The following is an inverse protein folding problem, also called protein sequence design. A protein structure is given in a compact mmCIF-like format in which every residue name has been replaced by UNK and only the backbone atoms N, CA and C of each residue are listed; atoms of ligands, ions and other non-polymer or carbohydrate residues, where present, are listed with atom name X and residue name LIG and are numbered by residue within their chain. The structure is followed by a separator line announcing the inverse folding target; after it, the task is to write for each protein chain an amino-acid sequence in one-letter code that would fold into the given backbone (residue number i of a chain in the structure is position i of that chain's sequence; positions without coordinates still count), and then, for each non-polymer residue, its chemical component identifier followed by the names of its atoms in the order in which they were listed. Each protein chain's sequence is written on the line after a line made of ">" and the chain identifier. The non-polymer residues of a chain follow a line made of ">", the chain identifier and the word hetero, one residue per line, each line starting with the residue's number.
data_IF_222242293847
#
_entry.id   IF_222242293847
#
_cell.length_a   1.000
_cell.length_b   1.000
_cell.length_c   1.000
_cell.angle_alpha   90.00
_cell.angle_beta   90.00
_cell.angle_gamma   90.00
#
_symmetry.space_group_name_H-M   'P 1'
#
loop_
_entity.id
_entity.type
_entity.pdbx_description
1 polymer ?
#
# COMPACT_ATOMS: atom_id res chain seq x y z
N UNK A 1 24.55 -6.87 -25.65
CA UNK A 1 25.11 -5.67 -26.09
C UNK A 1 26.18 -5.34 -25.65
N UNK A 2 27.54 -5.36 -27.66
CA UNK A 2 29.06 -4.68 -27.20
C UNK A 2 28.58 -3.44 -26.67
N UNK A 3 29.78 -2.77 -26.28
CA UNK A 3 30.26 -0.91 -26.06
C UNK A 3 28.72 -0.95 -25.26
N UNK A 4 28.41 0.89 -25.81
CA UNK A 4 27.33 1.39 -25.22
C UNK A 4 25.89 1.42 -25.31
N UNK A 5 25.56 0.46 -25.78
CA UNK A 5 23.78 0.23 -26.09
C UNK A 5 23.44 -0.11 -25.05
N UNK A 6 22.30 0.68 -25.27
CA UNK A 6 20.83 -0.11 -24.08
C UNK A 6 19.98 -1.05 -24.92
N UNK A 7 19.50 -1.92 -24.27
CA UNK A 7 18.63 -2.69 -25.10
C UNK A 7 17.21 -2.74 -23.46
N UNK A 8 16.07 -2.80 -24.63
CA UNK A 8 14.76 -2.81 -23.19
C UNK A 8 14.61 -4.44 -23.12
N UNK A 9 15.01 -4.74 -21.36
CA UNK A 9 15.04 -6.03 -21.10
C UNK A 9 13.50 -6.40 -20.28
N UNK A 10 12.61 -6.78 -20.63
CA UNK A 10 10.99 -6.98 -20.42
C UNK A 10 10.97 -7.82 -19.05
N UNK A 11 10.59 -7.50 -17.84
CA UNK A 11 10.40 -8.82 -16.89
C UNK A 11 9.91 -9.57 -17.16
N UNK A 12 10.01 -10.92 -17.11
CA UNK A 12 9.28 -12.07 -17.68
C UNK A 12 8.12 -11.93 -16.81
N UNK A 13 6.73 -12.83 -17.30
CA UNK A 13 5.12 -13.07 -16.48
C UNK A 13 6.02 -14.64 -16.29
N UNK A 14 4.30 -15.00 -15.46
CA UNK A 14 4.37 -16.37 -14.99
C UNK A 14 4.67 -17.83 -15.72
N UNK A 15 4.49 -17.37 -17.45
CA UNK A 15 5.00 -18.53 -18.59
C UNK A 15 6.09 -17.82 -18.74
N UNK A 16 6.53 -17.50 -18.31
CA UNK A 16 8.21 -16.84 -18.67
C UNK A 16 8.15 -15.87 -20.08
N UNK A 17 7.05 -15.56 -20.71
CA UNK A 17 6.67 -14.78 -21.68
C UNK A 17 6.62 -13.54 -21.14
N UNK A 18 7.25 -12.52 -21.40
CA UNK A 18 6.90 -11.32 -21.07
C UNK A 18 6.04 -10.04 -21.20
N UNK A 19 5.33 -10.68 -22.24
CA UNK A 19 3.97 -10.13 -22.78
C UNK A 19 3.10 -11.11 -23.36
N UNK A 20 1.36 -11.22 -23.13
CA UNK A 20 0.86 -12.04 -23.66
C UNK A 20 -0.44 -11.14 -23.82
N UNK A 21 -0.85 -11.13 -25.13
CA UNK A 21 -1.43 -10.16 -26.05
C UNK A 21 -2.31 -10.57 -26.75
N UNK A 22 -3.58 -10.17 -27.35
CA UNK A 22 -4.00 -10.18 -28.81
C UNK A 22 -3.78 -9.25 -29.55
N UNK A 23 -3.95 -9.11 -30.57
CA UNK A 23 -3.90 -8.43 -31.79
C UNK A 23 -4.98 -7.12 -31.96
N UNK A 24 -5.26 -6.13 -32.38
CA UNK A 24 -4.16 -5.24 -32.16
C UNK A 24 -4.25 -4.45 -30.39
N UNK A 25 -2.41 -4.61 -30.35
CA UNK A 25 -2.20 -3.52 -29.09
C UNK A 25 -1.12 -2.70 -29.14
N UNK A 26 -0.76 -1.84 -28.05
CA UNK A 26 -0.50 -0.54 -28.25
C UNK A 26 1.09 -1.32 -26.65
N UNK A 27 2.62 -0.77 -27.07
CA UNK A 27 3.06 -1.16 -25.97
C UNK A 27 3.04 0.47 -24.69
N UNK A 28 3.91 0.27 -23.79
CA UNK A 28 4.20 1.34 -22.56
C UNK A 28 4.95 2.39 -23.70
N UNK A 29 4.60 3.68 -23.36
CA UNK A 29 5.81 4.64 -23.94
C UNK A 29 7.30 4.69 -23.31
N UNK A 30 8.11 4.66 -24.45
CA UNK A 30 9.67 4.85 -24.36
C UNK A 30 9.86 6.50 -23.95
N UNK A 31 10.56 6.87 -22.92
CA UNK A 31 10.39 8.17 -22.57
C UNK A 31 12.34 8.73 -22.62
N UNK A 32 12.64 9.45 -23.13
CA UNK A 32 14.01 10.08 -23.39
C UNK A 32 13.72 11.16 -23.00
N UNK A 33 14.19 11.91 -21.52
CA UNK A 33 14.57 13.46 -20.91
C UNK A 33 15.69 13.69 -21.15
N UNK A 34 15.89 14.73 -21.65
CA UNK A 34 17.23 15.44 -22.41
C UNK A 34 17.35 16.70 -21.63
N UNK A 35 17.87 17.56 -21.17
CA UNK A 35 17.99 18.49 -20.54
C UNK A 35 19.56 19.50 -20.48
N UNK A 36 20.11 20.67 -20.57
CA UNK A 36 21.29 21.04 -20.33
C UNK A 36 21.88 21.26 -18.97
N UNK A 37 21.02 21.05 -17.63
CA UNK A 37 20.82 21.16 -16.55
C UNK A 37 20.06 19.87 -15.38
N UNK A 38 20.50 19.43 -14.44
CA UNK A 38 19.64 18.48 -13.95
C UNK A 38 18.06 19.35 -13.56
N UNK A 39 18.06 20.26 -13.16
CA UNK A 39 16.72 21.10 -13.17
C UNK A 39 15.95 20.80 -14.42
N UNK A 40 16.29 21.20 -14.99
CA UNK A 40 15.42 21.14 -16.63
C UNK A 40 14.02 19.45 -16.61
N UNK A 41 15.24 18.32 -15.93
CA UNK A 41 14.50 17.23 -15.63
C UNK A 41 13.58 17.11 -14.73
N UNK A 42 13.53 17.83 -13.48
CA UNK A 42 12.77 17.54 -12.10
C UNK A 42 11.48 18.55 -12.93
N UNK A 43 11.68 19.52 -13.74
CA UNK A 43 10.53 20.54 -14.04
C UNK A 43 9.31 19.83 -15.35
N UNK A 44 10.44 18.64 -15.81
CA UNK A 44 9.60 17.86 -17.03
C UNK A 44 8.89 17.22 -16.62
N UNK A 45 7.40 17.32 -17.49
CA UNK A 45 5.82 17.07 -16.96
C UNK A 45 5.55 15.88 -18.37
N UNK A 46 7.14 15.67 -19.01
CA UNK A 46 6.62 14.39 -20.10
C UNK A 46 5.61 13.21 -19.24
N UNK A 47 6.43 12.56 -18.66
CA UNK A 47 5.25 11.75 -18.07
C UNK A 47 4.09 11.52 -17.68
N UNK A 48 3.41 12.57 -17.11
CA UNK A 48 2.09 13.12 -16.78
C UNK A 48 1.52 13.15 -18.61
N UNK A 49 2.11 13.92 -19.38
CA UNK A 49 1.12 14.33 -20.38
C UNK A 49 1.38 12.94 -21.20
N UNK A 50 2.12 12.02 -21.49
CA UNK A 50 1.86 10.93 -22.01
C UNK A 50 0.86 9.65 -21.26
N UNK A 51 0.37 9.89 -20.25
CA UNK A 51 -0.73 8.98 -19.53
C UNK A 51 -1.85 9.55 -20.39
N UNK A 52 -3.10 8.39 -20.28
CA UNK A 52 -4.50 8.80 -20.25
C UNK A 52 -5.24 10.06 -19.48
N UNK A 53 -6.03 10.79 -19.73
CA UNK A 53 -6.61 11.78 -19.02
C UNK A 53 -7.51 10.60 -18.24
N UNK A 54 -7.66 11.53 -16.78
CA UNK A 54 -8.68 11.17 -16.12
C UNK A 54 -9.89 10.32 -16.38
N UNK A 55 -9.70 8.98 -16.01
CA UNK A 55 -11.13 8.24 -16.52
C UNK A 55 -11.93 7.88 -15.09
N UNK A 56 -11.65 8.91 -13.96
CA UNK A 56 -12.11 8.45 -12.45
C UNK A 56 -13.34 9.50 -12.97
N UNK A 57 -13.87 10.44 -13.48
CA UNK A 57 -14.40 11.25 -13.36
C UNK A 57 -14.02 12.56 -12.33
N UNK A 58 -15.58 12.88 -11.46
CA UNK A 58 -15.42 13.69 -10.15
C UNK A 58 -14.02 13.11 -9.24
N UNK A 59 -13.13 13.68 -9.31
CA UNK A 59 -12.20 13.02 -7.95
C UNK A 59 -12.38 14.32 -6.75
N UNK A 60 -13.28 14.95 -6.48
CA UNK A 60 -13.34 16.09 -5.53
C UNK A 60 -13.09 15.25 -4.31
N UNK A 61 -13.53 14.00 -3.94
CA UNK A 61 -13.61 13.12 -2.64
C UNK A 61 -12.15 12.96 -2.30
N UNK A 62 -10.96 13.35 -3.80
CA UNK A 62 -9.91 12.76 -2.98
C UNK A 62 -9.30 14.07 -2.32
N UNK A 63 -8.55 13.83 -1.01
CA UNK A 63 -8.43 15.46 -0.35
C UNK A 63 -6.48 14.98 -0.08
N UNK A 64 -5.18 15.64 -0.26
CA UNK A 64 -4.18 15.73 -0.26
C UNK A 64 -4.03 16.19 1.68
N UNK A 65 -3.49 15.47 2.00
CA UNK A 65 -3.01 15.89 3.87
C UNK A 65 -1.63 15.09 3.65
N UNK A 66 -1.28 15.55 5.07
CA UNK A 66 0.07 14.86 6.19
C UNK A 66 -0.22 14.43 7.09
N UNK A 67 0.51 13.14 7.15
CA UNK A 67 -0.14 12.21 7.77
C UNK A 67 1.07 11.92 9.53
N UNK A 68 1.19 11.40 10.03
CA UNK A 68 1.89 10.72 10.92
C UNK A 68 1.43 9.34 11.15
N UNK A 69 2.60 8.44 11.94
CA UNK A 69 1.29 6.45 12.24
C UNK A 69 1.94 5.85 13.47
N UNK A 70 1.59 5.46 13.45
CA UNK A 70 1.74 3.57 14.08
C UNK A 70 2.71 3.26 13.47
N UNK A 71 4.02 3.35 13.19
CA UNK A 71 5.00 2.67 11.81
C UNK A 71 6.07 2.70 12.79
N UNK A 72 7.16 3.83 12.61
CA UNK A 72 8.29 4.07 13.13
C UNK A 72 8.55 2.91 14.18
N UNK A 73 8.12 3.40 15.11
CA UNK A 73 8.51 2.28 16.14
C UNK A 73 8.67 0.83 16.27
N UNK A 74 7.92 0.70 15.35
CA UNK A 74 8.34 -1.30 15.12
C UNK A 74 9.50 -0.86 13.72
N UNK A 75 9.75 -0.09 13.07
CA UNK A 75 11.67 -0.28 12.54
C UNK A 75 12.38 -0.10 13.37
N UNK A 76 12.59 0.85 14.43
CA UNK A 76 13.01 1.25 15.62
C UNK A 76 13.28 -0.36 16.40
N UNK A 77 12.48 -1.25 16.18
CA UNK A 77 12.26 -2.37 17.69
C UNK A 77 11.85 -1.71 18.98
N UNK A 78 11.22 -0.57 19.21
CA UNK A 78 10.59 -0.24 20.37
C UNK A 78 9.29 -0.50 20.59
N UNK A 79 8.70 -0.83 19.44
CA UNK A 79 7.44 -1.89 19.24
C UNK A 79 7.46 -2.67 18.45
N UNK A 80 6.50 -3.86 17.93
CA UNK A 80 6.31 -4.58 17.36
C UNK A 80 4.71 -5.04 16.32
N UNK A 81 5.19 -5.21 15.48
CA UNK A 81 3.81 -5.40 14.11
C UNK A 81 2.93 -6.43 14.66
N UNK A 82 3.54 -7.55 15.11
CA UNK A 82 2.83 -8.66 15.85
C UNK A 82 2.38 -8.53 17.23
N UNK A 83 1.59 -9.31 17.94
CA UNK A 83 0.57 -9.26 19.00
C UNK A 83 1.73 -9.26 20.45
N UNK A 84 1.71 -9.06 21.11
CA UNK A 84 2.30 -9.25 22.58
C UNK A 84 2.64 -7.75 23.41
N UNK A 85 3.25 -7.76 24.50
CA UNK A 85 3.49 -7.08 25.22
C UNK A 85 4.17 -5.41 24.47
N UNK A 86 4.65 -5.45 23.40
CA UNK A 86 5.49 -4.30 22.86
C UNK A 86 4.66 -4.32 21.40
N UNK A 87 3.18 -4.48 21.29
CA UNK A 87 2.32 -4.67 20.16
C UNK A 87 2.35 -3.26 19.76
N UNK A 88 2.39 -2.75 18.85
CA UNK A 88 2.38 -1.43 18.64
C UNK A 88 1.04 -1.03 18.10
N UNK A 89 0.11 -1.52 17.36
CA UNK A 89 -1.52 -0.77 16.75
C UNK A 89 -2.35 -1.56 18.39
N UNK A 90 -2.05 -0.45 19.29
CA UNK A 90 -2.95 -0.79 20.69
C UNK A 90 -4.06 0.43 20.42
N UNK A 91 -5.33 0.08 21.04
CA UNK A 91 -6.21 1.59 21.03
C UNK A 91 -5.60 2.34 22.01
N UNK A 92 -4.62 2.22 23.02
CA UNK A 92 -4.38 3.77 23.65
C UNK A 92 -3.13 4.33 22.92
N UNK A 93 -2.40 3.55 21.98
CA UNK A 93 -1.24 4.55 20.98
C UNK A 93 -1.97 4.67 20.32
N UNK A 94 -2.63 4.69 19.41
CA UNK A 94 -3.55 4.98 18.34
C UNK A 94 -4.03 6.24 18.34
N UNK A 95 -5.19 5.84 19.72
CA UNK A 95 -5.73 7.46 20.26
C UNK A 95 -4.72 8.40 20.69
N UNK A 96 -3.29 8.01 21.15
CA UNK A 96 -2.26 8.93 21.67
C UNK A 96 -1.69 9.71 19.86
N UNK A 97 -2.01 8.73 19.05
CA UNK A 97 -1.38 9.57 17.56
C UNK A 97 -2.26 10.54 17.04
N UNK A 98 -3.81 9.67 17.83
CA UNK A 98 -4.95 10.76 16.61
C UNK A 98 -4.64 12.18 17.36
N UNK A 99 -4.68 11.78 19.02
CA UNK A 99 -4.53 13.49 19.97
C UNK A 99 -3.15 14.35 19.22
N UNK A 100 -2.02 13.91 19.37
CA UNK A 100 -1.03 14.74 18.28
C UNK A 100 -1.74 15.06 16.93
N UNK A 101 -2.34 13.89 16.12
CA UNK A 101 -2.22 15.01 14.54
C UNK A 101 -3.01 15.86 14.61
N UNK A 102 -4.26 15.89 15.57
CA UNK A 102 -5.52 16.68 15.61
C UNK A 102 -5.09 17.77 16.09
N UNK A 103 -3.58 17.82 17.54
CA UNK A 103 -3.66 18.99 18.18
C UNK A 103 -2.45 20.05 17.06
N UNK A 104 -1.76 19.44 15.88
CA UNK A 104 -0.92 19.92 15.17
C UNK A 104 -1.61 19.79 13.42
N UNK A 105 -2.68 19.83 13.56
CA UNK A 105 -3.57 20.42 12.16
C UNK A 105 -2.65 19.10 11.17
N UNK A 106 -3.05 17.91 11.93
CA UNK A 106 -2.07 16.55 10.56
C UNK A 106 -3.71 15.46 10.20
N UNK A 107 -3.93 15.62 9.08
CA UNK A 107 -5.12 15.05 8.62
C UNK A 107 -5.35 13.41 8.61
N UNK A 108 -4.16 12.85 8.97
CA UNK A 108 -4.21 11.63 9.11
C UNK A 108 -3.12 10.74 10.24
N UNK A 109 -3.23 9.26 10.34
CA UNK A 109 -3.09 8.16 11.08
C UNK A 109 -2.79 6.73 10.29
N UNK A 110 -1.71 6.77 10.05
CA UNK A 110 -1.47 5.37 9.61
C UNK A 110 -1.33 4.43 10.70
N UNK A 111 -2.23 3.03 10.75
CA UNK A 111 -1.92 2.35 11.63
C UNK A 111 -0.92 0.83 10.94
N UNK A 112 0.10 0.39 11.19
CA UNK A 112 0.78 -1.06 11.06
C UNK A 112 0.61 -2.03 12.13
N UNK A 113 0.40 -3.52 11.63
CA UNK A 113 0.31 -4.73 12.60
C UNK A 113 -1.38 -4.47 13.01
N UNK A 114 -2.12 -3.57 12.63
CA UNK A 114 -3.92 -3.66 13.45
C UNK A 114 -4.67 -4.63 13.36
N UNK A 115 -3.98 -5.60 12.17
CA UNK A 115 -4.94 -6.98 11.80
C UNK A 115 -4.13 -8.09 11.94
N UNK A 116 -5.43 -9.39 11.84
CA UNK A 116 -4.20 -11.05 12.27
C UNK A 116 -3.28 -11.16 10.81
N UNK A 117 -2.36 -11.79 11.50
CA UNK A 117 -1.13 -12.24 10.50
C UNK A 117 0.84 -11.46 10.70
N UNK A 118 0.29 -10.94 11.17
CA UNK A 118 1.69 -10.24 12.03
C UNK A 118 2.61 -11.33 13.01
N UNK A 119 1.95 -11.90 13.62
CA UNK A 119 3.00 -12.89 13.98
C UNK A 119 3.67 -13.47 13.78
N UNK A 120 4.87 -14.19 13.95
CA UNK A 120 5.67 -15.33 13.52
C UNK A 120 6.35 -14.38 12.36
N UNK A 121 6.86 -14.97 11.27
CA UNK A 121 7.43 -14.88 10.30
C UNK A 121 6.58 -14.02 9.23
N UNK A 122 6.34 -13.17 8.66
CA UNK A 122 5.62 -12.37 8.00
C UNK A 122 6.15 -11.87 7.38
N UNK A 123 7.31 -11.92 6.79
CA UNK A 123 8.00 -11.44 5.50
C UNK A 123 7.96 -12.61 4.23
N UNK A 124 7.59 -12.13 3.38
CA UNK A 124 7.25 -13.34 2.30
C UNK A 124 6.69 -14.58 2.06
N UNK A 125 5.18 -14.17 3.67
CA UNK A 125 4.84 -15.37 3.73
C UNK A 125 3.21 -15.52 3.69
N UNK A 126 2.64 -13.96 4.01
CA UNK A 126 1.38 -13.43 3.81
C UNK A 126 0.06 -14.34 3.56
N UNK A 127 0.29 -15.38 3.76
CA UNK A 127 -1.02 -16.34 4.15
C UNK A 127 -1.69 -15.98 5.58
N UNK A 128 -1.27 -15.94 6.40
CA UNK A 128 -2.06 -15.37 8.00
C UNK A 128 -2.71 -14.00 7.57
N UNK A 129 -2.82 -12.99 6.88
CA UNK A 129 -3.46 -11.55 7.16
C UNK A 129 -4.74 -11.68 6.65
N UNK A 130 -5.34 -11.31 7.46
CA UNK A 130 -6.62 -10.78 7.61
C UNK A 130 -6.90 -9.73 6.95
N UNK A 131 -7.78 -8.92 6.48
CA UNK A 131 -7.66 -7.67 5.75
C UNK A 131 -9.30 -7.31 6.36
N UNK A 132 -9.78 -8.03 6.99
CA UNK A 132 -11.20 -7.65 7.83
C UNK A 132 -11.07 -8.06 9.25
N UNK A 133 -9.97 -8.50 10.16
CA UNK A 133 -10.29 -9.24 11.36
C UNK A 133 -9.03 -8.20 11.78
N UNK A 134 -9.15 -7.35 12.77
CA UNK A 134 -8.50 -6.81 14.05
C UNK A 134 -7.63 -7.65 14.89
N UNK A 135 -6.43 -7.30 15.70
CA UNK A 135 -6.23 -7.88 17.23
C UNK A 135 -7.01 -7.58 18.13
N UNK A 136 -7.48 -8.27 19.15
CA UNK A 136 -8.07 -7.81 20.39
C UNK A 136 -8.11 -6.11 21.09
N UNK A 137 -6.41 -5.80 21.34
CA UNK A 137 -6.07 -4.63 21.46
C UNK A 137 -6.31 -3.42 20.43
N UNK A 138 -6.88 -3.72 19.19
CA UNK A 138 -7.30 -2.93 18.35
C UNK A 138 -8.51 -2.79 17.85
N UNK A 139 -9.26 -2.07 18.29
CA UNK A 139 -11.18 -1.72 18.08
C UNK A 139 -10.94 -0.99 16.89
N UNK A 140 -11.33 -1.21 15.41
CA UNK A 140 -11.00 -0.29 14.31
C UNK A 140 -12.12 0.75 14.26
N UNK A 141 -13.31 -0.30 14.97
CA UNK A 141 -14.32 0.71 14.93
C UNK A 141 -14.48 1.83 16.01
N UNK A 142 -14.37 1.68 17.04
CA UNK A 142 -13.77 3.21 18.07
C UNK A 142 -12.93 3.88 18.12
N UNK A 143 -11.89 3.51 17.31
CA UNK A 143 -10.60 4.64 16.56
C UNK A 143 -11.05 5.25 15.14
N UNK A 144 -11.66 4.74 14.73
CA UNK A 144 -12.31 4.82 13.32
C UNK A 144 -13.10 6.21 13.70
N UNK A 145 -13.87 6.33 14.93
CA UNK A 145 -14.90 7.44 15.44
C UNK A 145 -14.11 7.94 15.79
N UNK A 146 -13.47 7.63 16.66
CA UNK A 146 -12.58 8.84 17.55
C UNK A 146 -11.70 9.27 16.76
N UNK A 147 -11.39 9.21 15.77
CA UNK A 147 -10.39 9.77 14.80
C UNK A 147 -11.25 11.10 13.90
N UNK A 148 -12.43 10.73 13.55
CA UNK A 148 -13.51 11.62 12.86
C UNK A 148 -14.04 12.14 13.71
N UNK A 149 -14.39 11.99 14.99
CA UNK A 149 -14.40 13.22 16.14
C UNK A 149 -13.80 14.40 15.87
N UNK A 150 -12.09 13.75 16.01
CA UNK A 150 -11.25 14.37 16.17
C UNK A 150 -11.01 15.43 14.62
N UNK A 151 -11.24 15.16 13.92
CA UNK A 151 -11.31 15.60 12.20
C UNK A 151 -9.80 14.91 11.56
N UNK A 152 -9.29 13.71 12.56
CA UNK A 152 -8.48 13.15 11.45
C UNK A 152 -9.13 11.59 10.99
N UNK A 153 -8.41 11.31 10.27
CA UNK A 153 -8.30 10.23 9.29
C UNK A 153 -7.67 8.99 9.29
N UNK A 154 -8.26 8.07 9.74
CA UNK A 154 -7.18 6.46 9.73
C UNK A 154 -7.11 6.47 8.41
N UNK A 155 -5.81 6.21 8.37
CA UNK A 155 -4.83 5.24 6.87
C UNK A 155 -4.77 4.35 7.18
N UNK A 156 -5.25 3.37 6.76
CA UNK A 156 -5.53 1.89 6.47
C UNK A 156 -4.22 0.99 5.95
N UNK A 157 -3.75 0.12 6.42
CA UNK A 157 -2.81 -1.01 5.76
C UNK A 157 -3.05 -2.15 5.62
N UNK A 158 -2.76 -2.31 4.33
CA UNK A 158 -2.57 -3.66 3.97
C UNK A 158 -1.32 -4.16 3.05
N UNK A 159 -0.34 -4.81 4.04
CA UNK A 159 0.73 -5.88 3.70
C UNK A 159 0.33 -6.70 3.61
N UNK A 160 1.31 -7.63 2.38
CA UNK A 160 0.22 -8.93 1.66
C UNK A 160 1.65 -9.80 2.06
N UNK A 161 2.88 -9.56 2.67
CA UNK A 161 3.90 -10.19 2.63
C UNK A 161 4.09 -11.04 1.27
N UNK A 162 4.20 -9.88 0.11
CA UNK A 162 4.28 -10.46 -1.35
C UNK A 162 3.14 -11.34 -1.43
N UNK A 163 1.99 -11.72 -0.92
CA UNK A 163 1.07 -12.96 -1.09
C UNK A 163 -0.38 -11.86 -1.48
N UNK A 164 -0.26 -11.24 -2.67
CA UNK A 164 -0.82 -11.18 -3.63
C UNK A 164 -2.62 -11.62 -3.83
N UNK A 165 -2.60 -13.22 -4.12
CA UNK A 165 -3.52 -14.44 -3.81
C UNK A 165 -4.16 -13.98 -2.91
N UNK A 166 -3.44 -14.03 -1.70
CA UNK A 166 -4.11 -14.16 -0.54
C UNK A 166 -5.29 -12.89 -0.33
N UNK A 167 -4.52 -11.48 -0.78
CA UNK A 167 -5.23 -10.28 -0.61
C UNK A 167 -6.58 -10.16 -1.78
N UNK A 168 -6.10 -10.72 -3.33
CA UNK A 168 -7.47 -10.49 -3.77
C UNK A 168 -8.74 -11.52 -3.32
N UNK A 169 -8.58 -12.18 -2.54
CA UNK A 169 -9.37 -12.75 -2.27
C UNK A 169 -10.40 -11.56 -0.89
N UNK A 170 -9.34 -11.21 -0.24
CA UNK A 170 -10.02 -10.42 0.92
C UNK A 170 -10.49 -9.06 0.20
N UNK A 171 -10.08 -8.78 -1.16
CA UNK A 171 -9.78 -6.73 -1.29
C UNK A 171 -11.01 -6.32 -1.13
N UNK A 172 -12.32 -7.31 -1.70
CA UNK A 172 -13.27 -6.02 -1.69
C UNK A 172 -14.04 -6.26 -0.58
N UNK A 173 -14.16 -7.15 0.81
CA UNK A 173 -14.55 -7.35 2.17
C UNK A 173 -13.63 -5.80 2.89
N UNK A 174 -12.26 -6.56 2.55
CA UNK A 174 -11.02 -5.50 3.14
C UNK A 174 -11.78 -3.55 2.57
N UNK A 175 -11.77 -3.88 1.48
CA UNK A 175 -12.06 -2.08 1.32
C UNK A 175 -14.13 -1.36 1.69
N UNK A 176 -14.76 -3.28 1.64
CA UNK A 176 -16.05 -2.76 2.33
C UNK A 176 -15.82 -2.42 3.67
N UNK A 177 -14.93 -3.04 4.48
CA UNK A 177 -14.81 -2.29 5.96
C UNK A 177 -14.15 -1.25 5.91
N UNK A 178 -12.96 -0.47 4.91
CA UNK A 178 -12.45 0.77 5.43
C UNK A 178 -13.78 1.56 4.36
N UNK A 179 -14.59 1.48 3.71
CA UNK A 179 -15.88 2.52 3.36
C UNK A 179 -16.96 2.91 4.58
N UNK A 180 -17.19 1.80 5.00
CA UNK A 180 -18.00 1.59 6.34
C UNK A 180 -17.52 2.37 7.31
N UNK A 181 -16.22 2.68 7.70
CA UNK A 181 -15.58 2.98 8.41
C UNK A 181 -15.18 4.84 8.30
N UNK A 182 -15.20 4.87 6.89
CA UNK A 182 -14.91 6.24 6.76
C UNK A 182 -13.38 6.47 6.49
N UNK A 183 -12.43 5.41 5.97
CA UNK A 183 -11.03 5.04 5.86
C UNK A 183 -10.73 5.03 4.48
N UNK A 184 -10.75 6.50 3.48
CA UNK A 184 -10.22 6.64 2.37
C UNK A 184 -9.11 7.11 1.83
N UNK A 185 -7.73 6.08 2.55
CA UNK A 185 -6.61 5.82 1.98
C UNK A 185 -6.18 4.94 2.50
N UNK A 186 -5.29 3.89 2.06
CA UNK A 186 -4.71 2.80 2.46
C UNK A 186 -3.33 2.62 1.67
N UNK A 187 -2.50 2.43 3.12
CA UNK A 187 -0.78 1.93 2.47
C UNK A 187 -0.87 0.17 1.87
N UNK A 188 -0.64 0.03 1.07
CA UNK A 188 -0.41 -1.18 0.62
C UNK A 188 1.14 -1.20 0.87
N UNK A 189 1.20 -3.32 0.95
CA UNK A 189 2.54 -3.48 0.71
C UNK A 189 2.87 -5.18 0.24
N UNK A 190 3.66 -5.08 -0.46
CA UNK A 190 4.19 -6.17 -1.32
C UNK A 190 5.46 -6.85 -0.63
N UNK A 191 5.71 -7.20 0.45
CA UNK A 191 7.12 -7.58 0.94
C UNK A 191 7.77 -8.86 0.25
N UNK A 192 8.36 -9.23 -0.43
CA UNK A 192 8.78 -10.02 -0.75
C UNK A 192 10.43 -10.11 -1.19
N UNK A 193 11.00 -11.35 -1.34
CA UNK A 193 12.42 -10.91 -2.07
C UNK A 193 12.35 -10.89 -3.62
N UNK A 194 12.36 -10.27 -4.48
CA UNK A 194 12.49 -10.40 -6.17
C UNK A 194 12.44 -11.78 -6.73
N UNK A 195 11.29 -11.88 -7.00
CA UNK A 195 10.63 -12.64 -8.19
C UNK A 195 10.06 -13.38 -6.86
N UNK A 196 9.63 -13.18 -5.69
CA UNK A 196 9.06 -14.19 -4.22
C UNK A 196 7.29 -13.76 -4.53
N UNK A 197 7.25 -12.73 -5.17
CA UNK A 197 5.48 -12.62 -5.16
C UNK A 197 4.63 -13.99 -5.88
N UNK A 198 3.34 -13.92 -4.88
CA UNK A 198 2.83 -14.74 -5.09
C UNK A 198 1.29 -14.03 -5.57
N UNK A 199 0.76 -14.64 -6.64
CA UNK A 199 -0.12 -14.06 -7.49
C UNK A 199 -0.97 -15.32 -8.09
N UNK A 200 -2.23 -14.84 -8.48
CA UNK A 200 -2.93 -16.44 -8.97
C UNK A 200 -2.81 -16.78 -10.57
N UNK A 201 -2.92 -18.07 -10.51
CA UNK A 201 -2.77 -18.89 -11.21
C UNK A 201 -3.36 -19.08 -12.91
N UNK A 202 -4.76 -18.59 -12.05
CA UNK A 202 -6.04 -18.27 -13.06
C UNK A 202 -6.84 -19.75 -13.10
N UNK A 203 -5.99 -20.53 -11.91
CA UNK A 203 -6.80 -22.01 -12.74
C UNK A 203 -7.09 -22.04 -11.03
N UNK A 204 -7.40 -21.00 -9.65
CA UNK A 204 -8.07 -21.38 -8.85
C UNK A 204 -6.86 -21.75 -7.69
N UNK A 205 -5.48 -21.48 -7.99
CA UNK A 205 -4.57 -21.47 -6.88
C UNK A 205 -3.49 -20.49 -7.17
N UNK A 206 -1.91 -20.64 -6.91
CA UNK A 206 -1.14 -19.30 -7.18
C UNK A 206 0.35 -19.82 -7.58
N UNK A 207 0.94 -18.73 -8.13
CA UNK A 207 2.32 -19.22 -8.39
C UNK A 207 3.60 -18.40 -7.98
#
# INVERSE_FOLDING_TARGET
>A
TTGNGLRADLTPGQTNAPVVREAPFNTPWRTMQIADQAGGLIESHLILNLNEPNKLGDVSWFKPMTYVGVWWQMHMETATWGSGPKHGATNANVMRHIDFAAAHNIGGVLVEGWNKGWDGEWFGNGFDFSFTEAYPDFDIERLAAYARQKGVQIIGHHETGGNAYVYEQQMDAGFALYERLGIHSVKTGYVSDAGGARVSDGKGGWT
#
